data_IF_924102957323
#
_entry.id   IF_924102957323
#
_cell.length_a   1.000
_cell.length_b   1.000
_cell.length_c   1.000
_cell.angle_alpha   90.00
_cell.angle_beta   90.00
_cell.angle_gamma   90.00
#
_symmetry.space_group_name_H-M   'P 1'
#
loop_
_entity.id
_entity.type
_entity.pdbx_description
1 polymer ?
#
# COMPACT_ATOMS: atom_id res chain seq x y z
N UNK A 1 -24.27 -0.86 6.79
CA UNK A 1 -23.50 -1.20 5.63
C UNK A 1 -22.41 -0.31 5.89
N UNK A 2 -21.38 -0.16 6.64
CA UNK A 2 -20.17 1.17 5.73
C UNK A 2 -19.87 1.02 4.64
N UNK A 3 -19.57 1.69 4.23
CA UNK A 3 -18.85 1.50 2.34
C UNK A 3 -17.59 1.40 2.39
N UNK A 4 -17.43 0.52 1.53
CA UNK A 4 -16.09 -0.10 1.47
C UNK A 4 -15.16 0.78 0.87
N UNK A 5 -15.38 1.87 -0.23
CA UNK A 5 -14.59 2.83 -0.03
C UNK A 5 -14.64 4.31 0.75
N UNK A 6 -15.37 3.96 2.17
CA UNK A 6 -15.14 5.35 2.90
C UNK A 6 -14.00 4.73 3.69
N UNK A 7 -14.26 2.68 4.23
CA UNK A 7 -12.69 1.98 4.73
C UNK A 7 -11.78 2.69 4.24
N UNK A 8 -11.68 2.23 3.16
CA UNK A 8 -10.16 2.68 2.13
C UNK A 8 -10.14 3.92 2.12
N UNK A 9 -10.42 4.95 2.37
CA UNK A 9 -10.45 6.43 1.90
C UNK A 9 -9.85 6.63 3.37
N UNK A 10 -10.32 5.99 5.04
CA UNK A 10 -9.79 6.33 5.90
C UNK A 10 -8.73 5.62 6.03
N UNK A 11 -8.16 4.45 5.47
CA UNK A 11 -6.88 3.65 5.38
C UNK A 11 -5.89 4.20 4.92
N UNK A 12 -5.97 5.03 3.78
CA UNK A 12 -5.32 5.73 2.96
C UNK A 12 -5.12 7.10 3.48
N UNK A 13 -6.40 7.79 4.24
CA UNK A 13 -5.73 8.87 5.07
C UNK A 13 -4.88 8.63 5.94
N UNK A 14 -5.20 7.46 6.81
CA UNK A 14 -4.06 7.21 7.72
C UNK A 14 -2.51 7.07 7.52
N UNK A 15 -2.34 6.27 6.33
CA UNK A 15 -1.15 5.82 5.39
C UNK A 15 -0.28 6.61 5.58
N UNK A 16 -1.47 8.29 4.60
CA UNK A 16 -0.93 9.29 4.03
C UNK A 16 -0.36 9.90 5.33
N UNK A 17 -0.95 10.42 6.60
CA UNK A 17 -1.03 10.27 8.18
C UNK A 17 0.24 10.29 8.52
N UNK A 18 0.54 8.58 8.00
CA UNK A 18 2.14 8.27 8.93
C UNK A 18 3.29 8.45 8.14
N UNK A 19 3.22 8.18 6.53
CA UNK A 19 4.15 8.76 5.96
C UNK A 19 4.55 10.30 5.62
N UNK A 20 3.28 11.58 6.50
CA UNK A 20 3.87 12.77 6.37
C UNK A 20 4.60 12.98 7.79
N UNK A 21 4.41 12.04 8.70
CA UNK A 21 5.25 12.19 9.94
C UNK A 21 6.24 11.84 10.15
N UNK A 22 6.76 10.59 9.17
CA UNK A 22 7.49 9.85 9.50
C UNK A 22 9.28 10.79 8.81
N UNK A 23 10.05 10.14 9.77
CA UNK A 23 11.66 10.75 9.21
C UNK A 23 12.65 10.00 8.21
N UNK A 24 13.07 10.28 7.33
CA UNK A 24 14.01 9.98 7.00
C UNK A 24 14.33 8.02 6.50
N UNK A 25 14.17 7.74 7.94
CA UNK A 25 14.75 6.37 7.99
C UNK A 25 13.48 5.46 7.95
N UNK A 26 12.60 6.33 8.60
CA UNK A 26 11.22 5.34 8.13
C UNK A 26 10.50 5.97 7.28
N UNK A 27 10.76 6.37 5.85
CA UNK A 27 10.38 6.55 4.36
C UNK A 27 11.59 5.60 3.99
N UNK A 28 12.16 5.25 4.37
CA UNK A 28 13.31 4.57 3.54
C UNK A 28 12.76 2.84 3.72
N UNK A 29 12.35 2.70 5.12
CA UNK A 29 11.24 1.31 5.40
C UNK A 29 10.22 1.05 5.18
N UNK A 30 9.57 2.51 4.67
CA UNK A 30 8.15 2.62 4.11
C UNK A 30 8.69 1.66 2.34
N UNK A 31 9.47 2.90 1.61
CA UNK A 31 9.49 2.93 0.49
C UNK A 31 10.44 1.12 0.08
N UNK A 32 10.83 0.57 1.19
CA UNK A 32 11.31 -0.57 1.19
C UNK A 32 10.39 -1.72 0.99
N UNK A 33 9.82 -1.80 2.25
CA UNK A 33 8.26 -2.07 2.44
C UNK A 33 7.58 -2.75 1.02
N UNK A 34 7.05 -1.36 0.79
CA UNK A 34 6.24 -0.78 -0.41
C UNK A 34 6.44 -1.96 -1.63
N UNK A 35 7.96 -1.89 -2.14
CA UNK A 35 8.52 -2.45 -3.39
C UNK A 35 8.11 -4.03 -3.40
N UNK A 36 8.80 -4.41 -1.75
CA UNK A 36 8.89 -5.69 -1.22
C UNK A 36 7.16 -6.38 -1.87
N UNK A 37 6.18 -5.43 -1.16
CA UNK A 37 5.01 -6.15 -1.19
C UNK A 37 4.82 -6.12 -3.01
N UNK A 38 4.93 -4.86 -3.97
CA UNK A 38 5.05 -4.88 -4.79
C UNK A 38 5.27 -6.30 -6.08
N UNK A 39 6.65 -6.62 -5.21
CA UNK A 39 7.46 -7.56 -5.83
C UNK A 39 6.40 -9.06 -5.34
N UNK A 40 6.08 -9.32 -4.32
CA UNK A 40 5.28 -10.34 -4.03
C UNK A 40 4.30 -10.38 -4.75
N UNK A 41 3.36 -9.65 -4.69
CA UNK A 41 1.73 -9.46 -5.00
C UNK A 41 2.04 -9.80 -6.86
N UNK A 42 2.78 -9.20 -7.51
CA UNK A 42 3.49 -9.88 -8.64
C UNK A 42 3.60 -11.23 -9.41
N UNK A 43 3.74 -11.94 -8.33
CA UNK A 43 4.28 -13.38 -8.18
C UNK A 43 3.03 -13.93 -7.69
N UNK A 44 1.47 -13.05 -7.26
CA UNK A 44 0.88 -14.15 -6.93
C UNK A 44 0.10 -13.77 -8.00
N UNK A 45 -0.80 -15.04 -8.63
CA UNK A 45 -1.78 -14.97 -9.68
C UNK A 45 -3.28 -14.42 -8.87
N UNK A 46 -4.11 -13.67 -9.87
CA UNK A 46 -5.50 -12.98 -9.47
C UNK A 46 -6.40 -14.43 -9.43
N UNK A 47 -7.28 -14.18 -9.11
CA UNK A 47 -8.20 -15.27 -8.70
C UNK A 47 -9.30 -14.55 -9.46
N UNK A 48 -9.54 -15.37 -10.79
CA UNK A 48 -10.43 -14.46 -12.04
C UNK A 48 -10.50 -13.06 -11.98
N UNK A 49 -9.31 -12.39 -11.64
CA UNK A 49 -8.80 -11.14 -11.82
C UNK A 49 -9.37 -10.44 -10.58
N UNK A 50 -9.82 -11.12 -9.52
CA UNK A 50 -9.66 -10.99 -7.90
C UNK A 50 -8.74 -10.74 -7.36
N UNK A 51 -8.18 -9.57 -7.04
CA UNK A 51 -7.14 -9.49 -6.38
C UNK A 51 -7.36 -9.45 -5.03
N UNK A 52 -7.61 -10.44 -4.09
CA UNK A 52 -8.30 -10.79 -2.67
C UNK A 52 -6.86 -11.37 -2.30
N UNK A 53 -6.32 -12.41 -3.37
CA UNK A 53 -5.23 -13.35 -2.97
C UNK A 53 -4.10 -12.36 -2.19
N UNK A 54 -3.50 -11.36 -3.16
CA UNK A 54 -2.71 -10.44 -3.25
C UNK A 54 -3.07 -9.46 -2.20
N UNK A 55 -4.23 -8.67 -1.82
CA UNK A 55 -4.69 -8.26 -0.71
C UNK A 55 -4.52 -8.76 0.97
N UNK A 56 -4.82 -9.84 0.59
CA UNK A 56 -4.95 -10.87 2.09
C UNK A 56 -3.23 -11.30 2.83
N UNK A 57 -2.43 -11.44 1.22
CA UNK A 57 -0.66 -11.32 1.40
C UNK A 57 0.07 -10.74 2.28
N UNK A 58 -1.04 -9.17 1.55
CA UNK A 58 -0.09 -7.92 1.86
C UNK A 58 -0.52 -8.19 3.07
N UNK A 59 -1.70 -7.52 3.96
CA UNK A 59 -2.05 -7.98 5.44
C UNK A 59 -1.62 -8.90 6.30
N UNK A 60 -1.39 -10.13 5.82
CA UNK A 60 -0.21 -10.76 6.96
C UNK A 60 1.24 -10.29 6.65
N UNK A 61 1.52 -9.78 6.11
CA UNK A 61 3.42 -9.10 6.22
C UNK A 61 2.54 -8.00 6.82
N UNK A 62 1.70 -7.24 6.17
CA UNK A 62 1.45 -5.77 7.71
C UNK A 62 1.40 -6.10 8.81
N UNK A 63 0.65 -7.17 9.08
CA UNK A 63 0.53 -7.65 10.80
C UNK A 63 1.66 -7.80 11.42
N UNK A 64 2.53 -8.80 10.72
CA UNK A 64 3.78 -8.71 10.89
C UNK A 64 4.46 -8.02 11.41
N UNK A 65 4.59 -6.55 10.58
CA UNK A 65 5.33 -5.41 11.04
C UNK A 65 4.22 -4.88 12.08
N UNK A 66 3.65 -4.88 12.47
CA UNK A 66 2.60 -4.05 13.46
C UNK A 66 3.06 -4.63 14.59
N UNK A 67 3.07 -6.13 14.51
CA UNK A 67 3.11 -6.60 15.79
C UNK A 67 4.56 -6.06 16.29
N UNK A 68 5.60 -5.67 15.19
CA UNK A 68 6.66 -5.37 15.88
C UNK A 68 6.94 -3.97 16.17
N UNK A 69 5.87 -3.43 16.04
CA UNK A 69 5.44 -1.89 15.95
C UNK A 69 6.42 -1.32 14.67
N UNK A 70 6.97 -2.12 13.88
CA UNK A 70 7.49 -1.50 12.38
C UNK A 70 6.52 -0.93 12.00
N UNK A 71 7.00 0.34 11.40
CA UNK A 71 6.24 1.62 10.37
C UNK A 71 6.31 1.04 8.77
N UNK A 72 7.34 -0.20 8.80
CA UNK A 72 7.13 -0.72 7.30
C UNK A 72 5.88 -1.76 7.09
N UNK A 73 4.89 -2.02 7.99
CA UNK A 73 3.60 -2.22 7.89
C UNK A 73 2.97 -1.45 6.78
N UNK A 74 3.20 0.12 6.67
CA UNK A 74 2.76 1.41 6.04
C UNK A 74 2.81 0.77 4.79
N UNK A 75 4.09 0.65 4.08
CA UNK A 75 4.46 0.00 3.37
C UNK A 75 3.51 -1.11 2.09
N UNK A 76 3.21 -2.25 2.86
CA UNK A 76 2.36 -3.47 2.90
C UNK A 76 1.03 -2.99 2.41
N UNK A 77 0.30 -1.70 3.34
CA UNK A 77 -1.15 -1.24 3.28
C UNK A 77 -1.30 -0.89 2.17
N UNK A 78 0.20 0.22 1.31
CA UNK A 78 -0.04 1.17 0.36
C UNK A 78 -0.85 0.09 -0.70
N UNK A 79 0.40 -1.12 -1.09
CA UNK A 79 0.00 -2.07 -1.93
C UNK A 79 -1.22 -2.71 -1.61
N UNK A 80 -1.86 -3.03 -1.03
CA UNK A 80 -3.12 -3.84 -0.64
C UNK A 80 -4.24 -2.84 -1.00
N UNK A 81 -4.14 -1.47 -0.50
CA UNK A 81 -5.22 -0.41 -1.53
C UNK A 81 -4.74 -0.67 -2.68
N UNK A 82 -3.68 -0.34 -3.09
CA UNK A 82 -3.21 -0.29 -4.60
C UNK A 82 -3.77 -1.35 -5.56
N UNK A 83 -3.86 -2.51 -5.26
CA UNK A 83 -4.58 -4.16 -5.51
C UNK A 83 -5.99 -3.64 -5.90
N UNK A 84 -6.45 -3.28 -4.33
CA UNK A 84 -7.67 -2.90 -4.80
C UNK A 84 -8.33 -2.02 -5.20
N UNK A 85 -7.78 -0.75 -5.64
CA UNK A 85 -8.46 0.10 -6.45
C UNK A 85 -7.89 0.29 -7.64
N UNK A 86 -7.16 -0.94 -8.47
CA UNK A 86 -6.98 -1.64 -9.11
C UNK A 86 -8.12 -2.27 -9.99
N UNK A 87 -8.66 -3.43 -9.03
CA UNK A 87 -10.11 -3.31 -9.35
C UNK A 87 -10.96 -2.77 -10.06
N UNK A 88 -11.14 -1.37 -9.98
CA UNK A 88 -11.68 -0.26 -10.84
C UNK A 88 -13.50 -0.23 -10.55
N UNK A 89 -14.05 -1.25 -9.64
CA UNK A 89 -15.00 -1.04 -9.47
C UNK A 89 -15.89 -0.86 -8.10
N UNK A 90 -15.14 0.34 -7.17
CA UNK A 90 -15.40 1.09 -6.52
C UNK A 90 -15.60 2.10 -6.74
N UNK A 91 -17.07 2.93 -6.34
CA UNK A 91 -17.52 3.83 -7.16
C UNK A 91 -16.00 5.34 -6.96
N UNK A 92 -15.84 5.55 -5.97
CA UNK A 92 -14.45 6.53 -6.42
C UNK A 92 -13.33 5.78 -6.53
N UNK A 93 -12.92 5.00 -7.01
CA UNK A 93 -11.62 4.63 -7.50
C UNK A 93 -10.98 5.23 -7.88
N UNK A 94 -11.01 6.23 -9.38
CA UNK A 94 -10.35 6.91 -9.65
C UNK A 94 -9.79 7.80 -8.61
N UNK A 95 -10.96 8.69 -7.77
CA UNK A 95 -10.26 10.01 -6.37
C UNK A 95 -9.31 8.99 -5.76
N UNK A 96 -9.35 7.61 -5.20
CA UNK A 96 -8.77 7.31 -4.53
C UNK A 96 -7.57 6.60 -5.38
N UNK A 97 -6.86 6.32 -6.67
CA UNK A 97 -5.95 6.49 -7.41
C UNK A 97 -4.86 7.66 -7.33
N UNK A 98 -5.98 8.69 -7.23
CA UNK A 98 -5.06 9.80 -7.59
C UNK A 98 -4.33 10.57 -6.41
N UNK A 99 -5.57 9.94 -5.16
CA UNK A 99 -4.51 10.16 -3.86
C UNK A 99 -3.55 9.34 -3.63
N UNK A 100 -4.01 8.37 -4.39
CA UNK A 100 -2.61 6.89 -4.09
C UNK A 100 -1.12 7.26 -4.37
N UNK A 101 -1.49 7.62 -5.71
CA UNK A 101 -0.54 7.94 -6.89
C UNK A 101 0.29 9.39 -5.95
N UNK A 102 -0.59 10.22 -5.26
CA UNK A 102 0.48 11.10 -4.71
C UNK A 102 1.29 10.26 -3.34
N UNK A 103 0.85 9.79 -2.86
CA UNK A 103 1.16 9.15 -1.34
C UNK A 103 2.36 8.34 -1.56
N UNK A 104 2.60 7.69 -2.91
CA UNK A 104 3.63 6.91 -3.16
C UNK A 104 4.56 7.97 -3.88
N UNK A 105 4.51 8.76 -4.54
CA UNK A 105 5.40 9.92 -4.56
C UNK A 105 6.45 10.40 -3.23
N UNK A 106 5.53 10.52 -2.49
CA UNK A 106 6.14 11.30 -1.05
C UNK A 106 7.20 10.27 -0.81
N UNK A 107 7.38 8.72 -0.95
CA UNK A 107 8.16 7.72 -0.76
C UNK A 107 9.55 7.90 -1.40
N UNK A 108 10.78 7.14 -1.06
CA UNK A 108 11.79 8.07 -1.19
C UNK A 108 11.91 6.61 -2.90
N UNK A 109 12.27 7.56 -3.78
CA UNK A 109 12.39 6.67 -4.98
C UNK A 109 13.64 6.03 -4.98
N UNK A 110 14.24 4.69 -4.57
CA UNK A 110 15.21 3.85 -4.86
C UNK A 110 16.13 4.65 -5.87
N UNK A 111 17.05 5.18 -5.58
CA UNK A 111 18.40 5.56 -6.82
C UNK A 111 18.71 4.35 -7.55
N UNK A 112 18.00 4.40 -8.73
CA UNK A 112 18.44 3.25 -10.08
C UNK A 112 19.86 3.24 -9.97
N UNK A 113 20.34 2.39 -9.63
CA UNK A 113 22.25 1.99 -9.18
C UNK A 113 22.37 1.93 -10.46
N UNK A 114 22.15 2.93 -11.47
CA UNK A 114 23.11 2.90 -12.85
C UNK A 114 24.64 2.49 -12.71
N UNK A 115 25.05 1.36 -12.48
CA UNK A 115 26.22 0.47 -12.69
C UNK A 115 26.64 0.46 -14.24
#
# INVERSE_FOLDING_TARGET
MQNESEQLSKTLAWTCGMILQSGPDDLRRIGLAYRQAQDLVARIAKDDGDARPRIVACFERSDYYRAENDVACVGWILTAIQERVNERNLPDWRTLRKILDKTVRLLPRSKASVH
#
